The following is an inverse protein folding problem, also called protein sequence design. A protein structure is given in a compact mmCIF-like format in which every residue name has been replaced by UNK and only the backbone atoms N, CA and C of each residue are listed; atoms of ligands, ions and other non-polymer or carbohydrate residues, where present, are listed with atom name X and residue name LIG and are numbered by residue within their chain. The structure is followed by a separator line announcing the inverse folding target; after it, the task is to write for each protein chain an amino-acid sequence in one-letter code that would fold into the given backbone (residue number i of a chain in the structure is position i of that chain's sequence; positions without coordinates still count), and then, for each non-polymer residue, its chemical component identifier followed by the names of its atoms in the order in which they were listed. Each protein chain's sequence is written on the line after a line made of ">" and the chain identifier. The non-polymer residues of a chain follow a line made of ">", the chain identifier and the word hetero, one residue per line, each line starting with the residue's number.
data_IF_426251400023
#
_entry.id   IF_426251400023
#
_cell.length_a   1.000
_cell.length_b   1.000
_cell.length_c   1.000
_cell.angle_alpha   90.00
_cell.angle_beta   90.00
_cell.angle_gamma   90.00
#
_symmetry.space_group_name_H-M   'P 1'
#
loop_
_entity.id
_entity.type
_entity.pdbx_description
1 polymer ?
#
# COMPACT_ATOMS: atom_id res chain seq x y z
N UNK A 1 27.57 9.15 -15.32
CA UNK A 1 27.35 9.74 -14.78
C UNK A 1 25.89 10.07 -14.22
N UNK A 2 25.29 10.61 -15.47
CA UNK A 2 23.88 10.90 -15.59
C UNK A 2 22.91 9.64 -15.36
N UNK A 3 23.22 8.43 -15.53
CA UNK A 3 22.32 7.16 -15.09
C UNK A 3 22.48 6.72 -13.46
N UNK A 4 23.52 7.10 -12.89
CA UNK A 4 23.90 7.60 -11.60
C UNK A 4 22.72 8.15 -10.66
N UNK A 5 22.94 9.78 -11.10
CA UNK A 5 21.51 10.91 -10.69
C UNK A 5 20.19 10.34 -10.94
N UNK A 6 19.75 9.84 -12.28
CA UNK A 6 18.26 9.31 -12.48
C UNK A 6 18.03 8.34 -11.53
N UNK A 7 19.23 7.41 -10.86
CA UNK A 7 18.53 6.38 -10.39
C UNK A 7 18.53 6.81 -8.92
N UNK A 8 19.80 7.79 -8.51
CA UNK A 8 19.13 8.76 -7.08
C UNK A 8 17.94 9.25 -6.93
N UNK A 9 17.51 9.90 -7.81
CA UNK A 9 16.53 10.64 -8.33
C UNK A 9 15.08 9.28 -7.75
N UNK A 10 15.30 8.03 -8.89
CA UNK A 10 14.12 7.51 -8.70
C UNK A 10 14.00 6.51 -6.98
N UNK A 11 15.15 6.60 -6.59
CA UNK A 11 15.39 6.02 -5.07
C UNK A 11 14.59 6.84 -4.18
N UNK A 12 14.88 8.45 -4.32
CA UNK A 12 14.34 9.37 -3.50
C UNK A 12 12.52 9.62 -3.65
N UNK A 13 12.66 9.78 -4.93
CA UNK A 13 10.88 9.18 -5.33
C UNK A 13 10.28 8.10 -4.63
N UNK A 14 10.78 6.63 -4.24
CA UNK A 14 10.02 5.74 -3.82
C UNK A 14 10.41 5.49 -2.51
N UNK A 15 11.25 6.25 -1.68
CA UNK A 15 11.24 6.23 -0.65
C UNK A 15 10.16 7.33 -0.28
N UNK A 16 10.10 8.60 -0.96
CA UNK A 16 8.92 9.58 -0.56
C UNK A 16 7.52 9.16 -0.63
N UNK A 17 7.30 8.64 -1.78
CA UNK A 17 6.20 7.75 -1.68
C UNK A 17 5.58 6.77 -0.41
N UNK A 18 7.00 6.01 -0.42
CA UNK A 18 6.82 4.77 0.72
C UNK A 18 6.60 5.34 1.78
N UNK A 19 7.19 6.61 2.38
CA UNK A 19 6.89 6.82 3.53
C UNK A 19 5.35 7.84 3.59
N UNK A 20 5.01 8.54 2.47
CA UNK A 20 3.93 9.23 2.62
C UNK A 20 2.45 7.78 2.70
N UNK A 21 2.86 6.62 2.16
CA UNK A 21 1.88 5.40 2.06
C UNK A 21 1.59 4.78 3.06
N UNK A 22 3.04 4.53 4.02
CA UNK A 22 3.03 3.90 5.57
C UNK A 22 2.61 5.12 6.68
N UNK A 23 3.01 6.64 6.30
CA UNK A 23 2.36 7.16 7.28
C UNK A 23 1.12 7.35 6.93
N UNK A 24 0.24 7.01 5.94
CA UNK A 24 -1.41 7.13 5.93
C UNK A 24 -2.23 5.96 5.92
N UNK A 25 -1.35 5.25 6.76
CA UNK A 25 -1.73 3.53 7.14
C UNK A 25 -1.56 3.67 8.73
N UNK A 26 -0.51 4.20 9.21
CA UNK A 26 -0.07 4.74 10.41
C UNK A 26 -0.98 5.87 10.94
N UNK A 27 -1.17 6.66 10.39
CA UNK A 27 -2.30 7.87 10.96
C UNK A 27 -3.79 7.43 11.08
N UNK A 28 -4.11 6.25 11.04
CA UNK A 28 -5.13 5.55 10.57
C UNK A 28 -6.81 6.56 9.72
N UNK A 29 -6.11 6.67 8.62
CA UNK A 29 -6.84 7.54 7.22
C UNK A 29 -8.42 6.60 7.57
N UNK A 30 -9.70 7.11 7.58
CA UNK A 30 -10.70 6.52 8.12
C UNK A 30 -10.88 5.74 6.48
N UNK A 31 -10.94 5.98 5.43
CA UNK A 31 -10.33 5.30 4.35
C UNK A 31 -9.62 3.98 4.54
N UNK A 32 -8.95 3.71 5.13
CA UNK A 32 -7.70 2.58 5.28
C UNK A 32 -8.45 2.16 6.46
N UNK A 33 -8.83 2.60 7.58
CA UNK A 33 -9.94 2.00 8.94
C UNK A 33 -10.78 1.01 8.35
N UNK A 34 -11.54 1.31 7.35
CA UNK A 34 -12.76 0.75 6.63
C UNK A 34 -12.41 0.02 5.82
N UNK A 35 -11.22 0.44 4.66
CA UNK A 35 -11.09 -0.92 3.85
C UNK A 35 -9.92 -2.13 4.74
N UNK A 36 -9.48 -2.11 5.47
CA UNK A 36 -8.73 -2.91 6.77
C UNK A 36 -9.53 -3.67 7.48
N UNK A 37 -10.35 -2.87 7.69
CA UNK A 37 -11.82 -3.33 9.11
C UNK A 37 -12.61 -4.23 8.46
N UNK A 38 -12.93 -4.47 6.74
CA UNK A 38 -13.88 -5.58 6.28
C UNK A 38 -12.67 -6.56 6.62
N UNK A 39 -11.23 -6.74 7.03
CA UNK A 39 -10.89 -8.16 6.76
C UNK A 39 -10.60 -8.29 8.40
N UNK A 40 -10.94 -7.78 9.95
CA UNK A 40 -10.73 -8.10 10.95
C UNK A 40 -9.53 -7.45 10.85
N UNK A 41 -8.55 -6.27 10.45
CA UNK A 41 -7.97 -5.87 10.70
C UNK A 41 -8.05 -4.73 11.83
N UNK A 42 -7.43 -5.07 13.08
CA UNK A 42 -8.01 -3.68 13.76
C UNK A 42 -7.00 -2.55 13.64
N UNK A 43 -7.25 -0.79 13.91
CA UNK A 43 -6.33 -0.08 13.90
C UNK A 43 -5.33 0.34 14.60
N UNK A 44 -4.56 -1.06 15.20
CA UNK A 44 -3.64 -1.55 15.83
C UNK A 44 -3.11 -1.86 14.92
N UNK A 45 -3.37 -3.28 14.11
CA UNK A 45 -2.75 -3.55 12.73
C UNK A 45 -2.58 -2.88 11.84
N UNK A 46 -3.65 -2.06 11.58
CA UNK A 46 -2.98 -0.90 10.05
C UNK A 46 -2.03 -0.36 10.91
N UNK A 47 -1.60 0.21 11.71
CA UNK A 47 -0.95 1.22 12.21
C UNK A 47 0.57 0.34 12.42
N UNK A 48 0.87 -0.76 12.50
CA UNK A 48 2.05 -1.67 12.97
C UNK A 48 2.21 -2.14 11.35
N UNK A 49 1.13 -1.79 10.25
CA UNK A 49 1.68 -2.84 9.15
C UNK A 49 2.04 -1.23 8.15
N UNK A 50 1.42 0.25 8.41
CA UNK A 50 1.79 1.48 8.16
C UNK A 50 3.56 1.28 8.48
N UNK A 51 3.65 1.40 9.98
CA UNK A 51 5.31 1.55 9.97
C UNK A 51 6.20 0.32 9.81
N UNK A 52 5.66 -0.83 9.53
CA UNK A 52 6.67 -1.73 8.76
C UNK A 52 6.61 -0.82 7.11
N UNK A 53 5.94 -0.51 6.45
CA UNK A 53 6.05 0.16 5.03
C UNK A 53 6.79 1.60 5.68
N UNK A 54 7.26 2.36 6.26
CA UNK A 54 8.01 3.24 6.82
C UNK A 54 9.18 2.44 7.19
N UNK A 55 9.54 1.89 7.61
CA UNK A 55 10.75 1.44 7.75
C UNK A 55 11.05 0.63 6.56
N UNK A 56 10.43 -0.04 5.84
CA UNK A 56 10.89 -1.01 4.19
C UNK A 56 11.53 0.33 3.58
N UNK A 57 10.67 2.25 3.68
CA UNK A 57 11.25 2.85 2.94
C UNK A 57 12.73 3.24 3.12
N UNK A 58 12.70 3.40 4.71
CA UNK A 58 13.77 3.55 5.19
C UNK A 58 15.24 2.36 4.33
N UNK A 59 14.67 1.05 4.45
CA UNK A 59 15.62 0.31 4.15
C UNK A 59 16.05 0.36 2.81
N UNK A 60 15.35 1.01 1.65
CA UNK A 60 15.77 1.41 0.37
C UNK A 60 16.67 2.43 0.40
N UNK A 61 16.84 3.08 1.47
CA UNK A 61 17.95 3.77 1.08
C UNK A 61 19.71 2.93 1.16
N UNK A 62 19.42 1.72 1.93
CA UNK A 62 20.75 1.03 1.64
C UNK A 62 20.72 -0.05 0.83
N UNK A 63 21.74 0.11 -0.10
CA UNK A 63 21.92 -0.76 -1.39
C UNK A 63 21.87 -2.27 -0.98
N UNK A 64 22.27 -2.51 0.38
CA UNK A 64 21.72 -4.49 0.32
C UNK A 64 20.76 -4.80 0.69
N UNK A 65 19.84 -3.65 1.17
CA UNK A 65 18.43 -4.01 1.66
C UNK A 65 17.22 -3.38 0.11
N UNK A 66 17.71 -2.50 -0.67
CA UNK A 66 16.82 -2.07 -1.57
C UNK A 66 16.12 -3.14 -2.22
N UNK A 67 16.30 -4.08 -2.62
CA UNK A 67 15.45 -5.13 -2.91
C UNK A 67 14.38 -5.80 -1.95
N UNK A 68 14.55 -5.68 -0.42
CA UNK A 68 13.44 -6.31 0.30
C UNK A 68 12.86 -4.62 0.87
N UNK A 69 13.31 -3.81 0.78
CA UNK A 69 12.50 -2.67 1.48
C UNK A 69 11.89 -2.63 -0.21
N UNK A 70 11.88 -2.55 -1.47
CA UNK A 70 11.07 -2.39 -2.18
C UNK A 70 9.76 -3.71 -2.37
N UNK A 71 10.13 -4.23 -2.46
CA UNK A 71 9.63 -5.65 -2.04
C UNK A 71 8.31 -5.58 -1.09
N UNK A 72 8.80 -5.49 -0.22
CA UNK A 72 7.63 -5.32 1.31
C UNK A 72 7.04 -3.80 1.11
N UNK A 73 7.05 -2.86 0.35
CA UNK A 73 6.53 -1.75 -0.03
C UNK A 73 5.74 -2.16 -1.57
N UNK A 74 5.82 -2.92 -2.38
CA UNK A 74 5.26 -3.23 -3.34
C UNK A 74 3.96 -4.57 -2.65
N UNK A 75 4.49 -5.56 -1.70
CA UNK A 75 3.47 -6.37 -1.31
C UNK A 75 2.42 -5.48 -0.09
N UNK A 76 2.85 -4.79 0.55
CA UNK A 76 1.93 -3.46 0.88
C UNK A 76 0.66 -2.86 -0.07
N UNK A 77 1.28 -2.33 -1.13
CA UNK A 77 0.30 -1.56 -2.19
C UNK A 77 -0.23 -2.64 -2.71
N UNK A 78 0.43 -3.96 -3.05
CA UNK A 78 -0.72 -5.54 -3.64
C UNK A 78 -1.72 -5.77 -2.44
N UNK A 79 -1.41 -5.56 -1.47
CA UNK A 79 -2.84 -5.82 -0.14
C UNK A 79 -3.42 -4.52 -0.23
N UNK A 80 -3.77 -3.63 -0.98
CA UNK A 80 -4.66 -2.36 -1.02
C UNK A 80 -5.58 -2.73 -2.10
N UNK A 81 -4.37 -3.05 -2.88
CA UNK A 81 -5.58 -3.10 -4.41
C UNK A 81 -6.25 -4.34 -4.09
N UNK A 82 -5.49 -5.53 -3.72
CA UNK A 82 -6.86 -6.57 -3.13
C UNK A 82 -7.71 -6.39 -2.53
N UNK A 83 -7.72 -5.63 -1.75
CA UNK A 83 -8.75 -4.73 -0.68
C UNK A 83 -10.05 -4.09 -1.69
N UNK A 84 -9.36 -2.96 -2.80
CA UNK A 84 -10.22 -2.43 -3.41
C UNK A 84 -10.64 -2.86 -4.36
N UNK A 85 -10.00 -4.29 -5.02
CA UNK A 85 -10.97 -5.20 -6.12
C UNK A 85 -11.64 -5.88 -5.59
N UNK A 86 -11.94 -5.75 -4.17
CA UNK A 86 -13.25 -6.94 -3.80
C UNK A 86 -14.44 -6.53 -3.87
N UNK A 87 -14.33 -5.25 -2.86
CA UNK A 87 -15.60 -4.30 -3.20
C UNK A 87 -15.98 -3.76 -4.23
N UNK A 88 -14.83 -3.82 -5.82
CA UNK A 88 -15.28 -3.24 -7.59
C UNK A 88 -15.84 -4.55 -7.79
N UNK A 89 -15.33 -5.35 -7.43
CA UNK A 89 -15.82 -6.97 -7.67
C UNK A 89 -17.39 -7.09 -7.66
N UNK A 90 -17.69 -6.75 -5.93
CA UNK A 90 -19.25 -6.71 -5.14
C UNK A 90 -19.71 -5.54 -5.60
N UNK A 91 -19.53 -4.79 -5.98
CA UNK A 91 -19.83 -3.35 -7.19
C UNK A 91 -20.69 -4.40 -8.46
N UNK A 92 -19.89 -4.72 -8.84
CA UNK A 92 -19.53 -5.41 -10.19
C UNK A 92 -20.67 -6.29 -10.42
N UNK A 93 -20.96 -7.35 -9.37
CA UNK A 93 -21.81 -8.75 -9.23
C UNK A 93 -23.28 -7.96 -9.07
N UNK A 94 -23.27 -7.03 -8.23
CA UNK A 94 -24.55 -5.82 -7.65
C UNK A 94 -25.15 -5.38 -8.77
N UNK A 95 -24.37 -5.25 -9.26
CA UNK A 95 -24.37 -4.13 -10.85
C UNK A 95 -25.01 -4.94 -11.77
N UNK A 96 -24.13 -5.98 -11.78
CA UNK A 96 -24.90 -7.17 -12.92
C UNK A 96 -26.05 -8.16 -12.46
N UNK A 97 -26.03 -8.39 -11.10
CA UNK A 97 -27.57 -8.53 -10.60
C UNK A 97 -28.71 -7.82 -10.67
N UNK A 98 -28.66 -6.27 -10.62
CA UNK A 98 -29.55 -5.31 -10.56
C UNK A 98 -30.44 -5.63 -11.83
N UNK A 99 -29.75 -5.90 -13.21
CA UNK A 99 -30.35 -6.38 -14.45
C UNK A 99 -31.05 -7.61 -14.73
N UNK A 100 -30.91 -8.55 -13.66
CA UNK A 100 -31.51 -9.74 -13.93
C UNK A 100 -32.58 -10.00 -12.48
N UNK A 101 -33.07 -8.82 -12.07
CA UNK A 101 -34.22 -9.05 -11.52
C UNK A 101 -35.15 -8.73 -12.60
N UNK A 102 -36.01 -9.91 -13.32
CA UNK A 102 -36.82 -9.78 -13.31
C UNK A 102 -37.91 -10.05 -11.99
#
# INVERSE_FOLDING_TARGET
>A
MILKVINAILILCAVFMGIKQGYAMFSGKPEMINMFGKWGFDRTGLAVNGAIMMLAAVLILFPRTFLWGNFLIAAGILLIICFQLQDLLNLVIIYLRHPLKQ
#
